data_IF_883027388652
#
_entry.id   IF_883027388652
#
_cell.length_a   1.000
_cell.length_b   1.000
_cell.length_c   1.000
_cell.angle_alpha   90.00
_cell.angle_beta   90.00
_cell.angle_gamma   90.00
#
_symmetry.space_group_name_H-M   'P 1'
#
loop_
_entity.id
_entity.type
_entity.pdbx_description
1 polymer ?
#
# COMPACT_ATOMS: atom_id res chain seq x y z
N UNK A 1 -12.24 22.68 21.50
CA UNK A 1 -12.36 21.69 19.99
C UNK A 1 -13.00 21.46 18.70
N UNK A 2 -14.45 22.20 19.09
CA UNK A 2 -15.15 22.35 18.21
C UNK A 2 -14.89 23.16 17.04
N UNK A 3 -13.82 23.92 17.15
CA UNK A 3 -13.28 24.96 16.09
C UNK A 3 -12.15 24.22 15.28
N UNK A 4 -11.11 23.26 15.79
CA UNK A 4 -10.36 22.32 15.19
C UNK A 4 -10.91 21.49 14.26
N UNK A 5 -11.61 20.97 15.24
CA UNK A 5 -12.78 19.97 14.23
C UNK A 5 -13.34 20.27 13.13
N UNK A 6 -13.62 21.65 12.80
CA UNK A 6 -14.25 22.44 11.66
C UNK A 6 -12.54 23.10 11.29
N UNK A 7 -11.89 23.21 11.00
CA UNK A 7 -10.68 23.26 10.62
C UNK A 7 -10.09 21.95 9.83
N UNK A 8 -10.31 21.16 10.32
CA UNK A 8 -10.22 19.78 9.68
C UNK A 8 -10.92 19.61 9.18
N UNK A 9 -12.10 19.35 8.93
CA UNK A 9 -13.21 19.30 7.88
C UNK A 9 -13.22 19.98 6.74
N UNK A 10 -13.20 21.33 7.08
CA UNK A 10 -12.37 22.14 5.73
C UNK A 10 -10.94 21.52 5.10
N UNK A 11 -10.23 21.54 5.79
CA UNK A 11 -9.04 21.28 5.21
C UNK A 11 -8.85 19.98 3.82
N UNK A 12 -9.80 18.52 4.94
CA UNK A 12 -9.82 17.66 4.20
C UNK A 12 -10.93 17.70 2.99
N UNK A 13 -11.96 18.18 2.80
CA UNK A 13 -12.78 18.71 2.25
C UNK A 13 -12.23 19.48 0.89
N UNK A 14 -11.88 20.90 1.08
CA UNK A 14 -9.95 21.09 0.51
C UNK A 14 -9.75 20.76 -0.34
N UNK A 15 -8.96 19.51 0.36
CA UNK A 15 -8.11 18.30 -0.33
C UNK A 15 -9.12 17.40 -1.47
N UNK A 16 -10.60 17.36 -1.49
CA UNK A 16 -11.05 16.25 -2.24
C UNK A 16 -11.34 17.46 -3.28
N UNK A 17 -11.53 18.34 -3.03
CA UNK A 17 -11.99 19.54 -4.00
C UNK A 17 -10.96 19.71 -4.74
N UNK A 18 -9.89 19.91 -4.17
CA UNK A 18 -8.66 20.08 -4.82
C UNK A 18 -8.04 18.83 -6.23
N UNK A 19 -8.51 18.00 -5.80
CA UNK A 19 -8.69 16.52 -6.76
C UNK A 19 -8.94 16.47 -8.05
N UNK A 20 -10.22 17.18 -7.43
CA UNK A 20 -11.22 17.14 -8.76
C UNK A 20 -11.28 18.40 -9.81
N UNK A 21 -10.81 19.84 -9.05
CA UNK A 21 -10.67 20.88 -10.04
C UNK A 21 -9.43 21.41 -10.09
N UNK A 22 -8.35 20.87 -9.57
CA UNK A 22 -7.11 22.01 -8.65
C UNK A 22 -7.26 22.82 -7.87
N UNK A 23 -8.41 24.06 -7.64
CA UNK A 23 -8.94 25.06 -6.97
C UNK A 23 -8.23 24.34 -5.37
N UNK A 24 -7.59 24.84 -4.51
CA UNK A 24 -6.89 25.10 -3.47
C UNK A 24 -8.03 26.06 -2.60
N UNK A 25 -8.47 25.66 -1.58
CA UNK A 25 -8.36 26.82 -0.76
C UNK A 25 -7.61 27.70 0.20
N UNK A 26 -6.82 28.67 -0.45
CA UNK A 26 -6.38 29.77 -0.03
C UNK A 26 -5.41 29.52 1.28
N UNK A 27 -6.36 29.67 2.22
CA UNK A 27 -6.09 29.11 3.78
C UNK A 27 -5.13 27.84 4.20
N UNK A 28 -5.44 26.64 3.23
CA UNK A 28 -5.19 25.69 3.45
C UNK A 28 -3.81 25.33 1.73
N UNK A 29 -4.00 25.95 1.57
CA UNK A 29 -2.50 25.78 0.56
C UNK A 29 -1.25 25.11 1.08
N UNK A 30 -0.96 25.91 1.95
CA UNK A 30 0.27 25.46 2.17
C UNK A 30 0.05 23.94 3.20
N UNK A 31 -0.68 23.21 2.98
CA UNK A 31 -1.10 21.75 3.97
C UNK A 31 -1.22 20.57 2.74
N UNK A 32 -1.61 21.14 1.83
CA UNK A 32 -2.23 20.27 0.32
C UNK A 32 -2.35 20.28 -0.80
N UNK A 33 -0.76 22.00 -0.84
CA UNK A 33 -0.73 22.13 -2.31
C UNK A 33 0.05 21.02 -3.10
N UNK A 34 1.31 20.38 -2.38
CA UNK A 34 2.21 19.43 -2.96
C UNK A 34 0.92 17.86 -3.27
N UNK A 35 0.39 17.72 -2.52
CA UNK A 35 -0.05 16.20 -2.34
C UNK A 35 -1.01 16.60 -3.72
N UNK A 36 -1.75 17.33 -3.69
CA UNK A 36 -2.88 17.76 -4.52
C UNK A 36 -2.36 17.77 -6.25
N UNK A 37 -1.09 18.33 -6.02
CA UNK A 37 -0.33 18.82 -7.64
C UNK A 37 0.26 17.25 -8.21
N UNK A 38 0.93 16.71 -7.16
CA UNK A 38 1.18 14.98 -7.52
C UNK A 38 0.25 14.70 -7.82
N UNK A 39 -1.03 14.16 -7.11
CA UNK A 39 -2.39 13.63 -7.31
C UNK A 39 -2.79 13.98 -9.62
N UNK A 40 -2.98 15.24 -9.42
CA UNK A 40 -3.14 15.93 -10.53
C UNK A 40 -2.49 15.45 -11.81
N UNK A 41 -1.14 15.54 -11.44
CA UNK A 41 0.08 15.55 -12.27
C UNK A 41 0.06 13.68 -12.75
N UNK A 42 -0.26 13.14 -11.67
CA UNK A 42 -0.26 11.69 -12.11
C UNK A 42 -1.44 11.13 -12.82
N UNK A 43 -2.50 11.90 -12.31
CA UNK A 43 -3.57 11.49 -13.25
C UNK A 43 -3.25 12.27 -14.47
N UNK A 44 -2.91 13.48 -15.00
CA UNK A 44 -2.74 13.94 -16.50
C UNK A 44 -2.21 13.37 -17.09
N UNK A 45 -0.62 12.53 -16.61
CA UNK A 45 -0.30 11.89 -17.36
C UNK A 45 -0.45 10.88 -18.36
N UNK A 46 -1.69 10.38 -17.63
CA UNK A 46 -2.58 8.57 -18.17
C UNK A 46 -3.90 9.47 -19.19
N UNK A 47 -4.05 10.48 -18.99
CA UNK A 47 -5.31 10.99 -19.37
C UNK A 47 -6.11 10.40 -18.77
N UNK A 48 -6.33 10.65 -17.48
CA UNK A 48 -7.00 10.10 -16.54
C UNK A 48 -7.54 11.51 -15.96
N UNK A 49 -8.72 11.46 -14.96
CA UNK A 49 -9.38 12.69 -14.67
C UNK A 49 -9.98 12.24 -13.10
N UNK A 50 -10.13 12.51 -12.63
CA UNK A 50 -10.70 12.79 -10.75
C UNK A 50 -12.06 13.05 -11.29
N UNK A 51 -13.00 12.42 -11.77
CA UNK A 51 -14.55 13.39 -11.91
C UNK A 51 -15.22 13.67 -10.27
N UNK A 52 -15.08 13.33 -9.49
CA UNK A 52 -15.86 13.33 -8.44
C UNK A 52 -14.72 12.48 -6.83
N UNK A 53 -14.51 13.21 -5.66
CA UNK A 53 -13.78 13.12 -5.10
C UNK A 53 -14.68 12.89 -3.46
N UNK A 54 -14.62 12.29 -2.59
CA UNK A 54 -15.40 12.27 -0.92
C UNK A 54 -14.28 11.84 -0.22
N UNK A 55 -14.51 12.82 1.07
CA UNK A 55 -13.40 12.48 2.17
C UNK A 55 -13.91 12.37 3.24
N UNK A 56 -13.46 11.23 4.42
CA UNK A 56 -14.45 11.12 5.51
C UNK A 56 -13.42 11.12 6.72
N UNK A 57 -13.30 12.06 7.70
CA UNK A 57 -12.18 11.94 8.44
C UNK A 57 -12.74 12.05 10.20
N UNK A 58 -11.75 10.81 10.92
CA UNK A 58 -12.18 10.22 11.98
C UNK A 58 -11.25 10.08 12.98
N UNK A 59 -11.90 10.58 13.77
CA UNK A 59 -10.39 11.36 14.87
C UNK A 59 -10.22 9.96 15.80
N UNK A 60 -9.08 9.91 16.12
CA UNK A 60 -8.43 8.93 16.69
C UNK A 60 -8.10 8.78 18.19
N UNK A 61 -7.14 10.09 18.28
CA UNK A 61 -6.82 10.11 19.59
C UNK A 61 -6.13 11.94 19.96
N UNK A 62 -6.32 12.90 20.92
CA UNK A 62 -6.08 13.63 21.13
C UNK A 62 -5.19 14.11 22.03
N UNK A 63 -3.93 14.40 21.99
CA UNK A 63 -2.95 14.67 22.94
C UNK A 63 -3.35 16.83 23.40
N UNK A 64 -2.93 16.88 24.56
CA UNK A 64 -2.57 18.42 24.79
C UNK A 64 -1.23 18.82 25.78
N UNK A 65 -0.68 19.83 25.13
CA UNK A 65 0.50 20.19 26.28
C UNK A 65 0.41 21.37 25.97
N UNK A 66 0.27 22.06 27.28
CA UNK A 66 0.32 23.64 27.32
C UNK A 66 -1.08 24.08 26.36
N UNK A 67 -0.14 25.06 25.17
CA UNK A 67 -1.28 25.98 24.10
C UNK A 67 -1.17 25.04 23.27
N UNK A 68 -0.66 24.05 22.91
CA UNK A 68 -0.23 22.80 21.77
C UNK A 68 -1.80 22.08 21.78
N UNK A 69 -2.51 21.35 20.81
CA UNK A 69 -2.86 20.58 20.51
C UNK A 69 -2.22 19.46 19.24
N UNK A 70 -2.17 18.29 19.83
CA UNK A 70 -2.27 17.42 18.79
C UNK A 70 -3.26 16.21 18.23
N UNK A 71 -3.40 16.63 16.68
CA UNK A 71 -4.99 15.31 16.58
C UNK A 71 -4.37 14.28 16.14
N UNK A 72 -4.70 13.28 16.26
CA UNK A 72 -4.31 11.96 15.72
C UNK A 72 -5.91 11.69 14.80
N UNK A 73 -5.50 11.28 13.64
CA UNK A 73 -6.98 11.30 13.01
C UNK A 73 -6.59 10.39 11.64
N UNK A 74 -7.31 9.71 10.68
CA UNK A 74 -7.49 9.14 9.80
C UNK A 74 -8.56 9.58 8.31
N UNK A 75 -8.07 9.61 7.96
CA UNK A 75 -8.85 10.78 6.71
C UNK A 75 -9.16 8.94 5.57
N UNK A 76 -10.29 8.61 5.03
CA UNK A 76 -10.64 7.81 3.86
C UNK A 76 -11.18 8.40 2.67
N UNK A 77 -10.54 8.47 1.91
CA UNK A 77 -10.35 8.91 0.48
C UNK A 77 -11.07 8.21 -0.55
N UNK A 78 -12.30 8.24 -1.42
CA UNK A 78 -12.77 7.89 -2.09
C UNK A 78 -13.01 8.80 -3.65
N UNK A 79 -12.17 8.46 -4.91
CA UNK A 79 -12.06 9.14 -6.17
C UNK A 79 -12.61 7.88 -7.30
N UNK A 80 -13.66 8.82 -8.05
CA UNK A 80 -13.98 8.35 -9.20
C UNK A 80 -13.28 8.90 -10.16
N UNK A 81 -12.57 8.14 -10.79
CA UNK A 81 -11.32 8.08 -11.96
C UNK A 81 -11.90 7.91 -13.15
N UNK A 82 -11.90 8.90 -14.21
CA UNK A 82 -12.37 8.69 -15.37
C UNK A 82 -10.73 8.91 -16.31
N UNK A 83 -10.76 7.62 -17.27
CA UNK A 83 -9.62 7.61 -18.67
C UNK A 83 -10.54 6.96 -19.41
N UNK A 84 -10.11 8.07 -19.90
CA UNK A 84 -11.26 7.92 -21.81
C UNK A 84 -13.08 7.25 -21.50
N UNK A 85 -13.25 6.04 -21.66
CA UNK A 85 -14.62 5.72 -21.57
C UNK A 85 -14.29 4.52 -20.12
N UNK A 86 -13.22 4.73 -19.58
CA UNK A 86 -12.98 3.95 -18.50
C UNK A 86 -13.26 4.35 -17.12
N UNK A 87 -14.01 3.59 -16.36
CA UNK A 87 -14.74 4.51 -14.52
C UNK A 87 -14.41 3.65 -13.84
N UNK A 88 -13.56 3.70 -12.82
CA UNK A 88 -12.83 2.68 -11.45
C UNK A 88 -13.28 4.23 -10.10
N UNK A 89 -13.42 3.45 -9.07
CA UNK A 89 -13.03 4.43 -7.82
C UNK A 89 -11.71 3.47 -7.71
N UNK A 90 -11.22 4.83 -6.55
CA UNK A 90 -10.01 4.26 -6.05
C UNK A 90 -10.11 4.80 -4.68
N UNK A 91 -9.68 4.37 -3.93
CA UNK A 91 -9.87 4.22 -2.29
C UNK A 91 -8.24 4.41 -1.35
N UNK A 92 -8.28 5.03 -0.63
CA UNK A 92 -6.78 4.98 0.09
C UNK A 92 -7.72 5.50 1.72
N UNK A 93 -6.66 5.30 2.74
CA UNK A 93 -6.95 5.27 4.10
C UNK A 93 -5.78 6.09 4.65
N UNK A 94 -5.58 7.25 4.82
CA UNK A 94 -4.09 7.45 5.58
C UNK A 94 -4.76 8.08 7.46
N UNK A 95 -3.85 7.80 7.79
CA UNK A 95 -3.21 7.80 9.36
C UNK A 95 -2.44 9.32 9.20
N UNK A 96 -3.19 9.95 9.97
CA UNK A 96 -2.61 11.74 9.99
C UNK A 96 -2.37 12.23 11.17
N UNK A 97 -1.34 13.53 11.80
CA UNK A 97 -1.50 14.25 12.75
C UNK A 97 -1.29 15.81 12.25
N UNK A 98 -2.38 16.14 12.73
CA UNK A 98 -2.45 17.60 12.59
C UNK A 98 -2.01 18.83 14.58
N UNK A 99 -0.34 19.31 14.06
CA UNK A 99 -0.98 20.26 15.29
C UNK A 99 -1.31 21.30 15.27
N UNK A 100 -2.25 21.91 16.17
CA UNK A 100 -2.47 23.31 16.22
C UNK A 100 -1.84 23.90 17.40
N UNK A 101 -1.82 25.40 17.47
CA UNK A 101 -1.50 26.27 18.79
C UNK A 101 -2.77 26.89 18.77
N UNK A 102 -3.52 26.64 19.97
CA UNK A 102 -4.61 27.60 19.89
C UNK A 102 -5.80 26.85 19.50
N UNK A 103 -6.38 27.49 18.34
CA UNK A 103 -7.59 27.36 17.22
C UNK A 103 -6.32 27.21 15.86
N UNK A 104 -5.34 27.89 15.64
CA UNK A 104 -4.67 27.79 14.56
C UNK A 104 -4.07 26.58 13.93
N UNK A 105 -4.22 25.65 13.10
CA UNK A 105 -3.21 24.59 12.07
C UNK A 105 -1.98 25.18 12.25
N UNK A 106 -1.03 24.66 12.69
CA UNK A 106 0.54 24.80 12.55
C UNK A 106 0.98 23.95 11.21
N UNK A 107 0.68 22.35 11.48
CA UNK A 107 1.06 21.31 10.94
C UNK A 107 -0.15 20.11 10.05
N UNK A 108 -0.20 19.65 9.41
CA UNK A 108 -0.62 18.57 9.00
C UNK A 108 -0.16 17.81 8.10
N UNK A 109 0.39 16.56 8.30
CA UNK A 109 1.68 15.05 8.50
C UNK A 109 0.44 14.02 7.92
N UNK A 110 0.73 13.10 7.30
CA UNK A 110 0.43 11.84 6.86
C UNK A 110 1.61 11.41 7.52
N UNK A 111 1.21 10.20 9.21
CA UNK A 111 2.04 8.96 9.51
C UNK A 111 2.97 8.79 8.77
N UNK A 112 3.94 8.22 8.53
CA UNK A 112 4.54 7.17 7.96
C UNK A 112 5.02 6.27 9.30
N UNK A 113 4.63 5.00 8.63
CA UNK A 113 5.15 3.30 9.52
C UNK A 113 6.33 2.70 9.52
N UNK A 114 7.11 3.17 8.36
CA UNK A 114 8.40 2.89 7.95
C UNK A 114 9.66 3.29 8.63
N UNK A 115 9.11 4.42 9.52
CA UNK A 115 9.94 5.38 9.79
C UNK A 115 10.99 4.27 11.51
N UNK A 116 10.65 3.57 11.98
CA UNK A 116 11.15 2.62 12.21
C UNK A 116 11.98 1.65 11.78
N UNK A 117 13.49 1.61 11.62
CA UNK A 117 14.43 0.46 11.37
C UNK A 117 14.01 -0.43 12.40
N UNK A 118 13.61 -1.53 11.53
CA UNK A 118 13.58 -2.95 11.49
C UNK A 118 15.38 -3.69 10.69
N UNK A 119 15.79 -3.82 12.14
CA UNK A 119 16.91 -4.20 12.07
C UNK A 119 17.16 -5.28 11.07
N UNK A 120 17.87 -5.18 9.97
CA UNK A 120 17.85 -6.28 9.06
C UNK A 120 18.72 -7.44 9.54
N UNK A 121 18.16 -8.16 10.12
CA UNK A 121 18.37 -9.63 9.97
C UNK A 121 18.76 -10.46 8.43
N UNK A 122 20.09 -10.38 7.86
CA UNK A 122 20.32 -10.79 6.82
C UNK A 122 19.93 -12.22 6.60
N UNK A 123 19.38 -12.61 5.54
CA UNK A 123 18.86 -13.75 4.85
C UNK A 123 20.38 -14.23 4.33
N UNK A 124 20.56 -14.67 5.13
CA UNK A 124 22.22 -16.18 4.34
C UNK A 124 21.90 -16.32 2.62
N UNK A 125 22.32 -16.08 1.78
CA UNK A 125 21.59 -17.16 0.89
C UNK A 125 22.02 -18.41 1.27
N UNK A 126 20.89 -19.67 1.22
CA UNK A 126 20.78 -20.90 1.01
C UNK A 126 20.56 -21.75 0.41
N UNK A 127 20.96 -22.57 0.07
CA UNK A 127 20.69 -23.40 -1.36
C UNK A 127 19.70 -24.04 -0.64
N UNK A 128 18.42 -24.37 -1.72
CA UNK A 128 17.23 -24.65 -1.42
C UNK A 128 17.19 -26.65 -1.03
N UNK A 129 16.81 -26.86 -0.17
CA UNK A 129 16.72 -28.43 -0.15
C UNK A 129 15.59 -28.97 -0.96
N UNK A 130 15.38 -29.92 -1.88
CA UNK A 130 14.63 -30.92 -2.46
C UNK A 130 13.47 -31.20 -1.94
N UNK A 131 12.42 -30.76 -1.60
CA UNK A 131 11.12 -30.85 -1.11
C UNK A 131 10.35 -30.82 -3.14
N UNK A 132 9.70 -31.61 -2.63
CA UNK A 132 8.81 -32.91 -3.97
C UNK A 132 8.30 -31.39 -4.62
N UNK A 133 8.39 -31.48 -6.20
CA UNK A 133 7.54 -30.71 -6.91
C UNK A 133 5.98 -31.00 -7.15
N UNK A 134 5.33 -30.40 -5.85
CA UNK A 134 3.98 -30.28 -6.09
C UNK A 134 3.74 -29.03 -6.78
N UNK A 135 3.16 -29.04 -8.63
CA UNK A 135 2.86 -28.24 -9.06
C UNK A 135 1.65 -27.90 -8.55
N UNK A 136 1.13 -26.36 -8.23
CA UNK A 136 0.35 -25.69 -7.89
C UNK A 136 -0.35 -24.80 -8.71
N UNK A 137 -1.74 -25.11 -8.85
CA UNK A 137 -2.26 -24.44 -9.79
C UNK A 137 -2.53 -22.74 -8.79
N UNK A 138 -2.21 -21.77 -9.44
CA UNK A 138 -2.52 -20.46 -8.90
C UNK A 138 -3.76 -19.89 -9.06
N UNK A 139 -5.12 -19.62 -8.40
CA UNK A 139 -6.01 -19.41 -8.50
C UNK A 139 -5.99 -17.92 -8.44
N UNK A 140 -5.72 -17.00 -8.88
CA UNK A 140 -5.65 -15.57 -9.19
C UNK A 140 -6.97 -15.00 -8.55
N UNK A 141 -8.07 -15.33 -9.27
CA UNK A 141 -9.44 -14.78 -8.73
C UNK A 141 -9.61 -15.31 -7.54
N UNK A 142 -9.37 -16.23 -6.76
CA UNK A 142 -9.58 -16.14 -5.06
C UNK A 142 -8.49 -15.49 -4.56
N UNK A 143 -7.24 -15.23 -5.04
CA UNK A 143 -6.17 -14.13 -4.57
C UNK A 143 -6.81 -12.33 -4.61
N UNK A 144 -7.48 -12.39 -5.28
CA UNK A 144 -7.95 -10.98 -5.85
C UNK A 144 -9.24 -11.02 -4.88
N UNK A 145 -10.15 -11.61 -4.86
CA UNK A 145 -11.03 -11.55 -4.43
C UNK A 145 -10.71 -11.08 -2.55
N UNK A 146 -10.12 -12.40 -2.14
CA UNK A 146 -8.85 -12.24 -0.59
C UNK A 146 -8.53 -10.61 -0.82
N UNK A 147 -7.88 -10.04 -2.00
CA UNK A 147 -7.79 -8.87 -1.64
C UNK A 147 -8.14 -7.52 -1.68
N UNK A 148 -9.47 -7.55 -2.32
CA UNK A 148 -10.67 -6.66 -2.45
C UNK A 148 -11.55 -6.92 -1.48
N UNK A 149 -11.38 -7.77 -0.30
CA UNK A 149 -12.32 -8.33 0.99
C UNK A 149 -11.58 -7.27 1.95
N UNK A 150 -10.34 -7.33 2.09
CA UNK A 150 -9.04 -7.44 3.39
C UNK A 150 -8.19 -5.82 2.99
N UNK A 151 -8.62 -5.16 1.84
CA UNK A 151 -7.87 -4.40 1.88
C UNK A 151 -7.74 -3.02 2.86
N UNK A 152 -8.78 -2.25 3.46
CA UNK A 152 -8.79 -1.93 4.94
C UNK A 152 -9.16 -2.30 5.85
N UNK A 153 -9.28 -3.76 5.72
CA UNK A 153 -9.74 -4.74 7.30
C UNK A 153 -8.64 -5.74 7.42
N UNK A 154 -8.60 -6.47 8.81
CA UNK A 154 -7.73 -7.23 8.87
C UNK A 154 -8.56 -8.86 9.35
N UNK A 155 -7.95 -9.49 8.15
CA UNK A 155 -8.30 -11.30 8.67
C UNK A 155 -8.29 -12.03 10.31
N UNK A 156 -9.28 -12.04 10.92
CA UNK A 156 -9.02 -12.37 12.17
C UNK A 156 -8.58 -14.17 11.94
N UNK A 157 -8.17 -14.58 11.14
CA UNK A 157 -7.74 -15.81 11.38
C UNK A 157 -6.14 -15.55 10.97
N UNK A 158 -5.53 -14.55 11.10
CA UNK A 158 -4.07 -14.15 10.72
C UNK A 158 -3.58 -13.35 11.98
N UNK A 159 -2.49 -13.23 12.16
CA UNK A 159 -1.45 -12.42 13.17
C UNK A 159 -1.85 -11.02 12.68
N UNK A 160 -2.13 -10.03 12.81
CA UNK A 160 -1.98 -8.80 12.51
C UNK A 160 -0.78 -8.26 12.62
N UNK A 161 -0.38 -6.54 12.13
CA UNK A 161 1.05 -6.08 11.94
C UNK A 161 0.72 -4.72 12.02
N UNK A 162 0.91 -4.20 13.05
CA UNK A 162 1.04 -2.52 12.23
C UNK A 162 1.47 -2.28 10.68
N UNK A 163 2.74 -2.79 10.10
CA UNK A 163 3.22 -2.72 8.93
C UNK A 163 2.55 -3.72 8.25
N UNK A 164 1.88 -3.98 7.91
CA UNK A 164 1.05 -5.32 7.74
C UNK A 164 1.32 -5.68 6.02
N UNK A 165 1.84 -5.14 4.94
CA UNK A 165 1.66 -5.31 3.75
C UNK A 165 1.98 -6.61 3.03
N UNK A 166 2.88 -6.94 3.60
CA UNK A 166 3.72 -8.56 3.10
C UNK A 166 2.67 -9.48 3.86
N UNK A 167 2.27 -9.30 5.08
CA UNK A 167 1.10 -10.36 5.82
C UNK A 167 0.12 -10.61 4.75
N UNK A 168 -0.41 -9.34 4.64
CA UNK A 168 -1.59 -8.93 3.70
C UNK A 168 -1.35 -9.70 2.17
N UNK A 169 -0.17 -9.39 1.29
CA UNK A 169 -0.06 -10.02 0.02
C UNK A 169 0.53 -11.56 0.40
N UNK A 170 1.01 -11.65 1.77
CA UNK A 170 0.41 -13.57 1.86
C UNK A 170 -0.29 -14.22 2.02
N UNK A 171 -1.42 -13.69 2.97
CA UNK A 171 -2.84 -13.82 2.81
C UNK A 171 -3.19 -14.24 1.59
N UNK A 172 -3.10 -13.33 0.60
CA UNK A 172 -3.62 -13.02 -1.13
C UNK A 172 -3.28 -14.02 -1.78
N UNK A 173 -1.79 -14.67 -1.36
CA UNK A 173 -1.55 -15.86 -2.19
C UNK A 173 -2.15 -17.07 -1.93
N UNK A 174 -1.90 -17.00 -0.35
CA UNK A 174 -2.70 -18.34 0.28
C UNK A 174 -3.82 -18.56 0.27
N UNK A 175 -4.76 -17.46 -0.16
CA UNK A 175 -5.82 -17.65 -0.59
C UNK A 175 -6.17 -18.03 -2.08
N UNK A 176 -5.25 -17.77 -3.05
CA UNK A 176 -5.08 -18.00 -4.17
C UNK A 176 -4.35 -19.49 -3.97
N UNK A 177 -3.86 -20.58 -3.33
CA UNK A 177 -3.75 -21.89 -3.27
C UNK A 177 -2.68 -22.05 -3.57
N UNK A 178 -1.65 -20.96 -3.38
CA UNK A 178 -0.05 -20.69 -3.23
C UNK A 178 0.62 -21.44 -1.67
N UNK A 179 1.40 -23.32 -1.87
CA UNK A 179 1.66 -23.83 -1.25
C UNK A 179 2.80 -23.57 -0.13
N UNK A 180 2.43 -23.55 1.43
CA UNK A 180 3.52 -23.13 2.29
C UNK A 180 4.77 -23.94 2.45
N UNK A 181 5.64 -23.60 2.74
CA UNK A 181 7.07 -24.81 3.18
C UNK A 181 8.00 -23.80 3.73
N UNK A 182 9.00 -25.03 4.01
CA UNK A 182 10.21 -24.18 4.92
C UNK A 182 10.01 -24.06 6.58
N UNK A 183 8.69 -24.30 6.93
CA UNK A 183 8.55 -24.53 8.47
C UNK A 183 9.74 -25.62 9.35
N UNK A 184 9.98 -25.56 10.38
CA UNK A 184 9.84 -24.43 11.33
C UNK A 184 10.89 -23.60 11.11
N UNK A 185 11.86 -23.31 10.25
CA UNK A 185 12.55 -22.34 10.28
C UNK A 185 12.27 -21.11 9.64
N UNK A 186 12.37 -19.70 10.80
CA UNK A 186 12.16 -18.38 10.31
C UNK A 186 12.66 -17.97 9.23
N UNK A 187 14.28 -18.24 8.64
CA UNK A 187 14.49 -17.57 7.58
C UNK A 187 14.62 -18.50 6.36
N UNK A 188 13.72 -19.31 6.33
CA UNK A 188 13.48 -20.35 5.20
C UNK A 188 11.98 -20.63 4.95
N UNK A 189 12.24 -20.74 3.60
CA UNK A 189 10.59 -21.04 2.93
C UNK A 189 9.45 -19.75 2.73
N UNK A 190 8.24 -19.95 2.84
CA UNK A 190 7.14 -19.01 2.51
C UNK A 190 5.58 -19.77 3.70
N UNK A 191 6.01 -19.49 4.98
CA UNK A 191 4.89 -20.10 5.41
C UNK A 191 4.29 -18.92 7.08
N UNK A 192 3.27 -19.56 7.50
CA UNK A 192 2.74 -18.67 8.74
C UNK A 192 2.03 -20.17 9.62
N UNK A 193 2.06 -20.43 10.64
CA UNK A 193 1.50 -21.16 12.08
C UNK A 193 1.27 -20.13 12.68
N UNK A 194 -0.35 -20.27 13.20
CA UNK A 194 -0.93 -19.69 14.33
C UNK A 194 0.08 -18.06 14.71
N UNK A 195 1.15 -18.83 15.84
CA UNK A 195 1.85 -17.66 16.36
C UNK A 195 3.61 -17.55 15.86
N UNK A 196 3.84 -18.25 14.90
CA UNK A 196 4.87 -18.29 14.22
C UNK A 196 5.09 -18.28 12.89
N UNK A 197 6.08 -17.80 11.69
CA UNK A 197 6.01 -17.44 10.68
C UNK A 197 6.89 -16.96 10.28
N UNK A 198 7.53 -17.29 8.85
CA UNK A 198 9.19 -17.26 8.29
C UNK A 198 8.89 -15.39 8.21
N UNK A 199 10.32 -14.86 7.54
CA UNK A 199 10.46 -13.66 7.69
C UNK A 199 9.95 -13.23 6.20
N UNK A 200 9.76 -14.00 4.77
CA UNK A 200 9.56 -13.82 3.73
C UNK A 200 7.95 -13.49 4.20
N UNK A 201 7.08 -14.29 5.25
CA UNK A 201 5.41 -14.17 5.34
C UNK A 201 5.47 -12.46 5.25
N UNK A 202 6.23 -12.10 6.19
CA UNK A 202 5.72 -10.77 7.28
C UNK A 202 6.61 -9.31 6.94
N UNK A 203 7.77 -9.93 5.80
CA UNK A 203 8.99 -9.11 5.81
C UNK A 203 8.88 -8.41 4.44
N UNK A 204 8.78 -7.41 4.12
CA UNK A 204 8.84 -6.84 2.74
C UNK A 204 10.24 -7.26 1.64
N UNK A 205 11.55 -6.78 2.69
CA UNK A 205 12.55 -7.04 1.83
C UNK A 205 12.54 -8.82 1.86
N UNK A 206 12.57 -9.61 2.66
CA UNK A 206 12.94 -11.59 2.71
C UNK A 206 11.73 -11.40 1.99
N UNK A 207 10.98 -10.90 1.87
CA UNK A 207 9.76 -11.40 0.48
C UNK A 207 9.72 -11.37 -0.87
N UNK A 208 10.56 -10.13 -0.84
CA UNK A 208 11.37 -9.62 -2.39
C UNK A 208 12.07 -10.74 -2.85
N UNK A 209 13.19 -11.83 -1.94
CA UNK A 209 14.32 -12.30 -2.15
C UNK A 209 14.17 -13.48 -2.28
N UNK A 210 12.83 -14.12 -1.39
CA UNK A 210 12.11 -14.95 -1.64
C UNK A 210 11.43 -15.36 -2.98
N UNK A 211 10.37 -14.16 -3.69
CA UNK A 211 9.99 -14.68 -4.83
C UNK A 211 11.16 -14.18 -5.64
N UNK A 212 12.31 -13.72 -5.75
CA UNK A 212 13.52 -13.75 -6.85
C UNK A 212 13.77 -14.91 -6.42
N UNK A 213 14.16 -15.74 -5.81
CA UNK A 213 14.84 -17.22 -5.69
C UNK A 213 14.14 -18.77 -5.69
N UNK A 214 12.82 -18.38 -5.24
CA UNK A 214 12.48 -19.56 -4.89
C UNK A 214 12.36 -20.19 -5.94
N UNK A 215 12.34 -21.64 -6.37
CA UNK A 215 12.23 -22.89 -7.39
C UNK A 215 11.30 -23.74 -6.91
N UNK A 216 10.77 -23.78 -5.76
CA UNK A 216 9.66 -24.56 -5.77
C UNK A 216 8.72 -23.89 -4.71
N UNK A 217 7.27 -25.11 -5.32
CA UNK A 217 6.17 -24.35 -4.10
C UNK A 217 5.78 -22.52 -4.77
N UNK A 218 5.55 -21.77 -3.95
CA UNK A 218 5.17 -20.62 -4.27
C UNK A 218 6.36 -19.85 -4.95
N UNK A 219 6.54 -19.75 -6.57
CA UNK A 219 7.68 -19.10 -7.22
C UNK A 219 7.03 -18.32 -8.40
N UNK A 220 8.14 -17.16 -8.72
CA UNK A 220 7.34 -15.90 -9.84
C UNK A 220 8.76 -16.21 -10.56
N UNK A 221 7.76 -15.80 -11.67
CA UNK A 221 9.13 -15.01 -12.83
C UNK A 221 8.77 -13.34 -12.83
N UNK A 222 10.36 -13.01 -12.57
CA UNK A 222 10.89 -11.48 -12.47
C UNK A 222 10.09 -11.35 -14.26
N UNK A 223 9.17 -9.82 -14.23
CA UNK A 223 9.34 -9.29 -15.32
C UNK A 223 9.71 -7.46 -15.32
N UNK A 224 10.39 -7.22 -16.94
CA UNK A 224 10.71 -5.68 -16.48
C UNK A 224 10.18 -4.88 -16.85
N UNK A 225 8.63 -5.06 -16.88
CA UNK A 225 7.55 -4.15 -16.88
C UNK A 225 6.42 -4.29 -16.06
N UNK A 226 5.69 -3.12 -15.62
CA UNK A 226 4.55 -3.62 -14.76
C UNK A 226 3.39 -3.95 -16.02
N UNK A 227 3.37 -3.13 -16.76
CA UNK A 227 2.65 -3.72 -17.82
C UNK A 227 2.56 -5.46 -18.34
N UNK A 228 3.50 -5.92 -18.21
CA UNK A 228 3.78 -7.61 -18.38
C UNK A 228 3.06 -8.20 -17.33
N UNK A 229 2.69 -7.37 -16.32
CA UNK A 229 1.88 -8.61 -15.03
C UNK A 229 0.18 -8.45 -15.29
N UNK A 230 0.18 -9.44 -14.65
CA UNK A 230 -1.36 -10.11 -14.64
C UNK A 230 -2.31 -9.73 -13.60
N UNK A 231 -3.14 -9.53 -13.36
CA UNK A 231 -4.37 -9.81 -11.88
C UNK A 231 -3.82 -10.78 -11.57
N UNK A 232 -3.68 -10.64 -9.96
CA UNK A 232 -2.76 -11.38 -9.18
C UNK A 232 -1.63 -11.78 -8.96
N UNK A 233 -0.86 -10.83 -9.84
CA UNK A 233 0.70 -10.69 -9.63
C UNK A 233 0.93 -9.85 -8.55
N UNK A 234 2.36 -9.87 -8.14
CA UNK A 234 2.67 -9.37 -6.96
C UNK A 234 3.73 -7.62 -7.48
N UNK A 235 3.94 -6.48 -7.16
CA UNK A 235 4.87 -5.15 -7.12
C UNK A 235 5.24 -4.87 -5.79
N UNK A 236 6.50 -5.27 -5.42
CA UNK A 236 7.55 -4.48 -4.82
C UNK A 236 7.99 -3.73 -4.81
N UNK A 237 8.20 -2.49 -4.12
CA UNK A 237 8.94 -1.23 -3.75
C UNK A 237 10.07 -1.19 -2.93
N UNK A 238 11.53 -0.30 -3.62
CA UNK A 238 12.31 -0.03 -2.75
C UNK A 238 11.76 1.82 -3.36
N UNK A 239 11.88 1.92 -1.77
CA UNK A 239 11.09 3.64 -2.03
C UNK A 239 12.45 4.35 -2.18
N UNK A 240 13.60 3.98 -1.46
CA UNK A 240 15.09 4.87 -1.75
C UNK A 240 15.63 4.44 -2.91
N UNK A 241 15.55 3.20 -3.17
CA UNK A 241 16.33 2.94 -4.13
C UNK A 241 17.75 2.13 -3.60
N UNK A 242 17.84 1.74 -2.23
CA UNK A 242 18.97 1.43 -1.67
C UNK A 242 19.65 0.17 -1.72
N UNK A 243 18.53 -0.48 -1.90
CA UNK A 243 18.19 -2.34 -2.32
C UNK A 243 17.81 -2.72 -1.22
N UNK A 244 17.09 -2.52 -0.41
CA UNK A 244 16.24 -3.07 0.79
C UNK A 244 14.84 -2.93 0.51
N UNK A 245 13.67 -3.68 0.28
CA UNK A 245 12.41 -3.78 -0.03
C UNK A 245 11.83 -3.46 1.21
N UNK A 246 10.96 -2.08 1.01
CA UNK A 246 9.85 -1.46 1.46
C UNK A 246 8.44 -2.09 1.70
N UNK A 247 7.93 -2.29 0.83
CA UNK A 247 6.35 -2.60 0.49
C UNK A 247 6.41 -3.24 -0.61
N UNK A 248 5.02 -4.33 -0.63
CA UNK A 248 4.74 -5.15 -1.43
C UNK A 248 3.03 -5.16 -1.93
N UNK A 249 2.69 -5.07 -2.60
CA UNK A 249 0.97 -4.86 -3.37
C UNK A 249 0.79 -5.98 -4.16
N UNK A 250 -0.85 -6.25 -4.21
CA UNK A 250 -1.30 -6.97 -5.64
C UNK A 250 -2.05 -6.52 -6.31
N UNK A 251 -2.00 -6.75 -7.49
CA UNK A 251 -2.64 -6.31 -9.05
C UNK A 251 -4.19 -6.74 -8.84
N UNK A 252 -4.37 -5.88 -8.51
CA UNK A 252 -6.50 -6.08 -8.76
C UNK A 252 -6.77 -6.21 -10.16
N UNK A 253 -6.87 -5.06 -10.75
CA UNK A 253 -7.47 -4.24 -11.55
C UNK A 253 -6.20 -4.53 -12.86
N UNK A 254 -6.54 -3.74 -13.86
CA UNK A 254 -5.83 -3.02 -15.20
C UNK A 254 -6.43 -1.73 -15.38
N UNK A 255 -5.56 -0.39 -15.95
CA UNK A 255 -6.39 0.64 -16.44
C UNK A 255 -6.78 0.70 -17.84
N UNK A 256 -7.51 1.53 -18.50
CA UNK A 256 -7.87 1.72 -20.08
C UNK A 256 -6.40 1.75 -20.58
N UNK A 257 -4.93 1.47 -20.26
CA UNK A 257 -3.73 1.57 -20.74
C UNK A 257 -3.09 0.11 -20.76
N UNK A 258 -3.61 -0.98 -19.63
CA UNK A 258 -3.29 -2.06 -19.50
C UNK A 258 -2.28 -1.99 -18.16
N UNK A 259 -2.25 -0.69 -17.84
CA UNK A 259 -1.25 -0.84 -16.57
C UNK A 259 -1.95 -1.04 -15.36
N UNK A 260 -1.16 -1.30 -14.20
CA UNK A 260 -1.59 -2.19 -12.52
C UNK A 260 -2.00 -1.32 -12.23
N UNK A 261 -3.98 -1.87 -11.54
CA UNK A 261 -4.34 -0.89 -10.03
C UNK A 261 -3.98 -2.28 -9.27
N UNK A 262 -3.29 -1.39 -7.79
CA UNK A 262 -3.10 -2.31 -7.07
C UNK A 262 -3.72 -2.22 -5.70
N UNK A 263 -3.88 -3.18 -4.66
CA UNK A 263 -4.26 -3.13 -3.38
C UNK A 263 -2.78 -3.07 -2.72
N UNK A 264 -3.42 -2.42 -1.13
CA UNK A 264 -2.58 -2.63 -0.11
C UNK A 264 -2.99 -2.73 1.07
N UNK A 265 -2.25 -3.22 2.55
CA UNK A 265 -2.83 -3.25 4.10
C UNK A 265 -1.77 -2.99 4.53
N UNK A 266 -1.62 -1.83 4.72
CA UNK A 266 -0.13 -1.15 5.54
C UNK A 266 -1.09 0.71 5.65
N UNK A 267 -0.78 1.31 4.09
CA UNK A 267 -1.37 2.22 3.51
C UNK A 267 -2.27 1.94 3.14
N UNK A 268 -3.77 1.75 3.53
CA UNK A 268 -4.67 0.77 2.59
C UNK A 268 -5.31 1.72 1.88
N UNK A 269 -5.26 0.79 0.65
CA UNK A 269 -5.40 1.18 -0.50
C UNK A 269 -6.04 0.34 -1.17
N UNK A 270 -7.31 0.87 -2.21
CA UNK A 270 -8.01 -0.12 -3.17
C UNK A 270 -7.51 0.54 -5.06
N UNK A 271 -7.66 -0.17 -5.60
CA UNK A 271 -6.72 0.12 -7.08
C UNK A 271 -6.46 1.49 -7.41
N UNK A 272 -5.57 1.35 -6.57
CA UNK A 272 -4.36 2.80 -6.36
C UNK A 272 -3.55 2.31 -7.96
N UNK A 273 -3.23 3.54 -8.44
CA UNK A 273 -2.11 3.21 -9.62
C UNK A 273 -0.84 2.54 -8.98
N UNK A 274 -0.44 1.39 -9.89
CA UNK A 274 0.91 0.83 -9.01
C UNK A 274 2.19 1.77 -9.06
N UNK A 275 2.03 2.95 -9.66
CA UNK A 275 3.82 3.33 -9.83
C UNK A 275 3.56 4.47 -8.45
N UNK A 276 2.99 4.71 -7.76
CA UNK A 276 2.76 5.13 -6.50
C UNK A 276 3.15 6.33 -6.02
N UNK A 277 3.72 6.83 -7.17
CA UNK A 277 4.09 8.31 -7.40
C UNK A 277 3.59 9.44 -6.23
N UNK A 278 2.00 9.54 -5.98
CA UNK A 278 1.50 9.86 -5.44
C UNK A 278 1.39 9.61 -3.81
N UNK A 279 2.41 9.05 -3.50
CA UNK A 279 2.56 8.41 -1.99
C UNK A 279 3.44 9.47 -1.37
N UNK A 280 3.65 9.49 -0.09
CA UNK A 280 4.44 10.40 0.91
C UNK A 280 5.75 9.63 1.16
N UNK A 281 5.58 8.03 0.85
CA UNK A 281 7.16 7.43 0.34
C UNK A 281 7.57 8.15 -0.81
N UNK A 282 7.08 8.15 -1.92
CA UNK A 282 7.86 8.15 -3.10
C UNK A 282 9.23 8.93 -3.12
N UNK A 283 10.17 8.62 -3.61
CA UNK A 283 11.51 9.20 -3.98
C UNK A 283 11.44 9.05 -5.48
N UNK A 284 12.26 10.00 -6.39
CA UNK A 284 12.69 9.67 -7.60
C UNK A 284 13.50 8.47 -7.61
N UNK A 285 14.13 7.77 -6.30
CA UNK A 285 15.14 6.55 -6.59
C UNK A 285 14.61 5.79 -6.60
N UNK A 286 13.65 5.59 -6.44
CA UNK A 286 12.29 4.53 -6.26
C UNK A 286 12.56 3.68 -6.90
N UNK A 287 12.63 1.86 -6.90
CA UNK A 287 12.52 0.90 -7.62
C UNK A 287 11.45 -0.08 -7.15
N UNK A 288 11.64 -0.96 -8.77
CA UNK A 288 10.10 -2.04 -8.68
C UNK A 288 10.51 -3.44 -8.64
N UNK A 289 10.09 -4.31 -8.19
CA UNK A 289 9.93 -5.67 -8.52
C UNK A 289 9.00 -6.27 -9.16
N UNK A 290 8.92 -6.38 -9.96
CA UNK A 290 7.49 -7.37 -10.77
C UNK A 290 7.85 -8.82 -10.77
N UNK A 291 6.72 -8.92 -10.01
CA UNK A 291 6.75 -10.75 -10.39
C UNK A 291 5.51 -11.25 -10.93
N UNK A 292 5.77 -11.78 -12.26
CA UNK A 292 4.37 -12.63 -12.08
C UNK A 292 4.50 -13.98 -11.43
N UNK A 293 3.56 -14.21 -10.76
CA UNK A 293 3.26 -15.41 -9.97
C UNK A 293 3.13 -17.03 -10.84
N UNK A 294 3.70 -17.76 -10.65
CA UNK A 294 3.69 -18.92 -11.74
C UNK A 294 2.59 -19.93 -11.05
N UNK A 295 2.49 -20.69 -11.91
CA UNK A 295 0.79 -22.03 -11.59
C UNK A 295 -0.15 -20.99 -12.18
#
# INVERSE_FOLDING_TARGET
MQTKKIVLHTLVRSRAEGYVNGNLHRDFSPFIEKQVEQKCNQMSKRGAEIVKCSAKGYVDHISNEYEETTVYYHVEVESLVKQRSFFYIEETVEKRKALFYKDTLLKDEEIYPFSTSFDSEEMDRYDFDEDEDRSFNYDRRAAVQYAERYWNSHNPSYTNFDVNCTNYVSQCLRAGTAPMRGYPNKGQGWWMQTKNWSYSWTVANSFYWYLNSSKTGLTATKKTAAKDLMIGDIICYDFQGDGRWDHSTIIVAKDDDGMPLVNANTYNSRMRYWAYEDSSAYTPNMKYGFFHING
#
